data_IF_017741119011
#
_entry.id   IF_017741119011
#
_cell.length_a   1.000
_cell.length_b   1.000
_cell.length_c   1.000
_cell.angle_alpha   90.00
_cell.angle_beta   90.00
_cell.angle_gamma   90.00
#
_symmetry.space_group_name_H-M   'P 1'
#
loop_
_entity.id
_entity.type
_entity.pdbx_description
1 polymer ?
#
# COMPACT_ATOMS: atom_id res chain seq x y z
N UNK A 1 -16.08 5.40 14.61
CA UNK A 1 -15.18 5.59 13.90
C UNK A 1 -13.99 4.14 14.22
N UNK A 2 -13.57 3.68 13.43
CA UNK A 2 -12.05 2.60 13.78
C UNK A 2 -11.07 3.39 13.33
N UNK A 3 -10.03 2.01 13.75
CA UNK A 3 -8.97 2.29 13.58
C UNK A 3 -8.36 2.37 11.87
N UNK A 4 -9.22 1.51 11.00
CA UNK A 4 -8.99 2.16 9.59
C UNK A 4 -9.15 3.53 9.26
N UNK A 5 -10.57 3.70 9.92
CA UNK A 5 -11.22 4.78 9.48
C UNK A 5 -9.95 5.99 9.97
N UNK A 6 -9.78 5.87 11.20
CA UNK A 6 -9.13 6.37 11.77
C UNK A 6 -7.30 7.01 10.92
N UNK A 7 -6.91 5.84 10.75
CA UNK A 7 -6.06 5.86 9.77
C UNK A 7 -5.73 6.90 8.32
N UNK A 8 -7.15 6.53 7.78
CA UNK A 8 -7.73 7.57 6.58
C UNK A 8 -7.75 8.99 6.88
N UNK A 9 -8.21 9.05 8.01
CA UNK A 9 -8.69 10.68 8.28
C UNK A 9 -7.51 11.06 8.73
N UNK A 10 -6.21 11.14 9.14
CA UNK A 10 -4.64 11.07 10.09
C UNK A 10 -3.93 11.23 8.23
N UNK A 11 -4.32 10.19 7.11
CA UNK A 11 -3.40 10.18 6.49
C UNK A 11 -3.74 11.37 5.63
N UNK A 12 -4.90 11.79 5.60
CA UNK A 12 -5.85 13.11 4.40
C UNK A 12 -5.30 14.50 5.14
N UNK A 13 -5.51 14.64 6.57
CA UNK A 13 -4.54 15.50 7.63
C UNK A 13 -3.65 15.68 6.92
N UNK A 14 -2.59 14.65 7.08
CA UNK A 14 -0.98 15.03 6.93
C UNK A 14 -0.89 15.54 5.40
N UNK A 15 -1.60 14.98 4.39
CA UNK A 15 -1.19 15.09 3.22
C UNK A 15 -1.48 16.77 3.01
N UNK A 16 -3.17 17.00 3.40
CA UNK A 16 -3.31 18.35 3.36
C UNK A 16 -2.26 19.36 3.61
N UNK A 17 -1.67 18.84 5.09
CA UNK A 17 -0.63 19.46 6.17
C UNK A 17 0.66 20.01 4.57
N UNK A 18 1.23 18.93 4.21
CA UNK A 18 2.02 19.38 2.88
C UNK A 18 1.57 20.00 1.52
N UNK A 19 0.57 19.97 1.56
CA UNK A 19 -0.42 20.43 0.01
C UNK A 19 -0.50 19.65 -0.65
N UNK A 20 -0.91 18.61 -0.25
CA UNK A 20 -1.39 17.41 -1.37
C UNK A 20 -2.98 17.48 -0.83
N UNK A 21 -3.74 17.76 -1.56
CA UNK A 21 -5.49 18.06 -1.61
C UNK A 21 -5.86 17.06 -2.97
N UNK A 22 -6.15 15.61 -2.59
CA UNK A 22 -6.54 14.67 -3.24
C UNK A 22 -8.72 14.29 -3.54
N UNK A 23 -8.97 15.60 -2.93
CA UNK A 23 -10.01 15.52 -3.28
C UNK A 23 -11.19 16.24 -4.43
N UNK A 24 -11.84 15.60 -5.52
CA UNK A 24 -12.39 16.19 -6.46
C UNK A 24 -11.66 16.40 -7.73
N UNK A 25 -9.91 15.82 -7.87
CA UNK A 25 -9.23 15.67 -8.60
C UNK A 25 -9.38 14.96 -9.82
N UNK A 26 -9.04 15.58 -11.06
CA UNK A 26 -9.25 15.07 -12.28
C UNK A 26 -8.32 13.62 -12.55
N UNK A 27 -9.12 12.68 -13.35
CA UNK A 27 -7.92 11.33 -13.79
C UNK A 27 -6.64 11.90 -14.36
N UNK A 28 -6.11 13.36 -14.64
CA UNK A 28 -4.50 13.36 -15.14
C UNK A 28 -3.80 13.91 -13.94
N UNK A 29 -4.55 14.54 -12.72
CA UNK A 29 -3.96 14.74 -11.82
C UNK A 29 -3.94 13.37 -11.18
N UNK A 30 -4.88 12.38 -11.12
CA UNK A 30 -4.77 10.86 -10.80
C UNK A 30 -3.78 10.19 -10.47
N UNK A 31 -3.72 10.18 -12.21
CA UNK A 31 -2.67 9.90 -12.65
C UNK A 31 -1.09 9.88 -12.63
N UNK A 32 -1.39 11.38 -12.14
CA UNK A 32 0.14 11.79 -11.50
C UNK A 32 0.12 11.76 -10.23
N UNK A 33 -0.26 11.52 -9.45
CA UNK A 33 -0.06 11.01 -7.65
C UNK A 33 -0.15 9.78 -7.67
N UNK A 34 -0.98 8.67 -8.38
CA UNK A 34 -0.35 7.56 -8.22
C UNK A 34 0.87 6.82 -9.04
N UNK A 35 1.43 7.41 -10.13
CA UNK A 35 3.04 7.47 -10.36
C UNK A 35 3.83 7.64 -9.00
N UNK A 36 3.76 9.43 -8.68
CA UNK A 36 4.46 9.76 -7.86
C UNK A 36 4.34 8.72 -6.29
N UNK A 37 3.22 8.60 -5.74
CA UNK A 37 3.20 7.69 -4.69
C UNK A 37 3.83 6.13 -4.55
N UNK A 38 3.65 5.75 -6.01
CA UNK A 38 4.38 4.33 -6.73
C UNK A 38 5.59 4.64 -6.37
N UNK A 39 6.45 5.61 -6.95
CA UNK A 39 7.76 6.25 -7.03
C UNK A 39 8.64 6.01 -5.40
N UNK A 40 7.54 7.16 -4.31
CA UNK A 40 7.52 6.94 -2.81
C UNK A 40 7.69 5.53 -2.44
N UNK A 41 6.85 4.42 -2.65
CA UNK A 41 6.94 3.61 -2.29
C UNK A 41 8.38 2.50 -2.96
N UNK A 42 8.53 2.86 -3.86
CA UNK A 42 10.13 1.84 -4.39
C UNK A 42 11.13 2.96 -3.73
N UNK A 43 11.03 3.64 -3.33
CA UNK A 43 12.17 4.36 -2.41
C UNK A 43 12.32 4.03 -0.90
N UNK A 44 10.96 4.10 -0.36
CA UNK A 44 11.18 3.27 0.57
C UNK A 44 10.83 1.51 1.20
N UNK A 45 10.40 0.96 -0.02
CA UNK A 45 11.23 -0.67 -0.28
C UNK A 45 12.63 -0.25 -0.17
N UNK A 46 13.12 0.16 -0.95
CA UNK A 46 14.55 0.23 -1.08
C UNK A 46 15.60 0.33 0.12
N UNK A 47 14.45 1.38 1.55
CA UNK A 47 14.94 2.04 2.49
C UNK A 47 14.95 0.59 3.53
N UNK A 48 14.15 -0.70 3.07
CA UNK A 48 14.07 -1.69 4.19
C UNK A 48 14.43 -2.65 3.67
N UNK A 49 14.80 -2.83 2.46
CA UNK A 49 15.62 -4.03 1.71
C UNK A 49 17.34 -3.50 2.70
N UNK A 50 17.61 -2.06 2.56
CA UNK A 50 18.94 -1.60 3.43
C UNK A 50 18.70 -2.02 4.60
N UNK A 51 17.57 -2.46 5.47
CA UNK A 51 17.46 -2.81 6.58
C UNK A 51 17.76 -4.38 7.05
N UNK A 52 18.20 -4.89 5.73
CA UNK A 52 18.54 -6.29 5.92
C UNK A 52 20.12 -6.60 5.19
N UNK A 53 20.47 -7.52 6.03
CA UNK A 53 21.90 -8.11 5.52
C UNK A 53 22.07 -8.49 4.18
N UNK A 54 21.16 -7.78 3.02
CA UNK A 54 21.36 -7.92 1.40
C UNK A 54 22.38 -8.68 0.59
N UNK A 55 23.80 -7.57 1.00
CA UNK A 55 24.84 -7.48 0.40
C UNK A 55 25.75 -9.06 0.46
N UNK A 56 25.66 -10.01 -0.04
CA UNK A 56 26.28 -11.47 -0.03
C UNK A 56 28.16 -11.24 0.04
N UNK A 57 28.65 -9.75 -0.38
CA UNK A 57 29.90 -9.70 -0.82
C UNK A 57 30.02 -8.79 0.64
N UNK A 58 29.45 -8.03 1.46
CA UNK A 58 29.86 -7.44 2.32
C UNK A 58 29.49 -8.39 4.02
N UNK A 59 30.10 -8.55 4.89
CA UNK A 59 29.81 -8.54 6.09
C UNK A 59 29.93 -8.30 7.19
N UNK A 60 29.40 -6.42 7.23
CA UNK A 60 29.40 -5.92 8.74
C UNK A 60 27.91 -5.73 8.40
N UNK A 61 27.06 -6.20 7.87
CA UNK A 61 25.55 -5.79 7.73
C UNK A 61 24.95 -6.38 8.73
N UNK A 62 23.96 -5.78 9.45
CA UNK A 62 23.08 -6.31 10.60
C UNK A 62 21.91 -6.14 10.10
N UNK A 63 21.17 -7.08 10.53
CA UNK A 63 19.15 -6.84 10.27
C UNK A 63 18.95 -5.61 11.36
N UNK A 64 18.69 -4.26 11.31
CA UNK A 64 18.05 -3.47 11.82
C UNK A 64 16.58 -3.66 11.60
N UNK A 65 16.05 -4.35 12.77
CA UNK A 65 14.39 -4.96 13.44
C UNK A 65 13.62 -3.56 13.30
N UNK A 66 14.75 -2.64 13.96
CA UNK A 66 13.77 -1.43 14.18
C UNK A 66 13.62 -0.45 13.02
N UNK A 67 14.70 -0.50 12.15
CA UNK A 67 14.18 0.39 11.19
C UNK A 67 13.50 -0.12 10.02
N UNK A 68 13.79 -1.67 9.97
CA UNK A 68 12.57 -2.35 9.16
C UNK A 68 11.05 -2.24 9.45
N UNK A 69 10.94 -1.98 10.52
CA UNK A 69 9.35 -1.93 11.39
C UNK A 69 9.16 -0.48 10.76
N UNK A 70 9.92 1.06 10.82
CA UNK A 70 9.41 2.12 10.38
C UNK A 70 9.39 2.40 8.39
N UNK A 71 10.51 1.42 8.24
CA UNK A 71 10.28 1.15 6.65
C UNK A 71 8.68 0.67 6.45
N UNK A 72 7.94 -0.41 6.99
CA UNK A 72 6.57 -0.72 6.19
C UNK A 72 5.60 -0.07 6.62
N UNK A 73 6.00 1.34 8.27
CA UNK A 73 4.80 2.30 8.26
C UNK A 73 5.12 3.44 7.19
N UNK A 74 6.21 3.50 6.36
CA UNK A 74 6.00 5.12 5.45
C UNK A 74 5.82 3.92 4.35
N UNK A 75 5.85 2.47 4.02
CA UNK A 75 5.22 1.85 2.70
C UNK A 75 3.69 1.93 3.13
N UNK A 76 3.22 2.00 4.39
CA UNK A 76 1.60 2.52 4.37
C UNK A 76 1.43 3.42 4.29
N UNK A 77 1.87 4.53 4.73
CA UNK A 77 1.56 6.22 4.52
C UNK A 77 1.20 6.53 3.18
N UNK A 78 2.05 5.69 1.96
CA UNK A 78 1.54 5.65 0.57
C UNK A 78 1.05 5.17 0.08
N UNK A 79 0.81 3.68 0.84
CA UNK A 79 -0.56 2.94 0.19
C UNK A 79 -1.89 3.54 0.09
N UNK A 80 -2.11 4.17 1.55
CA UNK A 80 -3.36 4.75 1.90
C UNK A 80 -3.71 5.67 0.81
N UNK A 81 -2.14 7.05 0.70
CA UNK A 81 -2.86 8.36 0.13
C UNK A 81 -2.85 7.68 -1.30
N UNK A 82 -2.14 6.50 -1.99
CA UNK A 82 -2.58 5.65 -3.19
C UNK A 82 -3.73 5.16 -3.48
N UNK A 83 -4.48 5.10 -2.57
CA UNK A 83 -5.84 4.35 -2.05
C UNK A 83 -6.87 5.80 -2.22
N UNK A 84 -6.34 6.42 -1.46
CA UNK A 84 -7.21 8.29 -1.51
C UNK A 84 -7.46 8.27 -2.59
N UNK A 85 -6.43 8.54 -3.21
CA UNK A 85 -5.87 9.16 -5.05
C UNK A 85 -6.92 8.77 -6.46
N UNK A 86 -7.15 7.30 -5.71
CA UNK A 86 -7.44 6.64 -6.50
C UNK A 86 -9.68 6.67 -5.96
N UNK A 87 -9.51 7.50 -4.84
CA UNK A 87 -10.90 7.48 -4.30
C UNK A 87 -11.84 6.69 -3.32
N UNK A 88 -10.81 5.97 -3.17
CA UNK A 88 -11.27 4.25 -2.68
C UNK A 88 -11.29 5.25 -0.41
N UNK A 89 -12.43 4.83 -0.20
CA UNK A 89 -12.88 5.36 1.24
C UNK A 89 -11.75 4.15 2.29
N UNK A 90 -11.64 3.91 3.31
CA UNK A 90 -11.42 3.07 4.48
C UNK A 90 -12.40 1.75 4.17
N UNK A 91 -13.64 2.28 4.43
CA UNK A 91 -14.34 0.87 3.82
C UNK A 91 -14.43 0.34 2.37
N UNK A 92 -14.36 1.01 1.18
CA UNK A 92 -13.94 0.08 0.07
C UNK A 92 -12.69 -0.53 0.12
N UNK A 93 -11.53 -0.37 1.17
CA UNK A 93 -10.68 -1.04 1.11
C UNK A 93 -10.44 -2.04 1.48
N UNK A 94 -11.33 -2.44 2.85
CA UNK A 94 -11.84 -3.02 3.73
C UNK A 94 -12.93 -4.43 3.17
N UNK A 95 -13.54 -3.99 2.31
CA UNK A 95 -14.74 -4.68 1.45
C UNK A 95 -13.63 -5.37 0.59
N UNK A 96 -12.73 -4.17 -0.54
CA UNK A 96 -12.45 -5.38 -1.42
C UNK A 96 -10.90 -6.35 -0.99
N UNK A 97 -10.66 -5.92 0.34
CA UNK A 97 -9.95 -7.27 1.02
C UNK A 97 -9.86 -7.64 1.22
N UNK A 98 -11.74 -8.11 2.00
CA UNK A 98 -12.27 -9.17 2.33
C UNK A 98 -12.74 -9.67 1.13
N UNK A 99 -13.46 -9.34 0.20
CA UNK A 99 -13.63 -10.07 -1.36
C UNK A 99 -12.39 -10.56 -1.56
N UNK A 100 -11.49 -10.21 -1.33
CA UNK A 100 -10.00 -10.53 -2.41
C UNK A 100 -9.41 -11.50 -1.41
N UNK A 101 -9.55 -11.89 -0.08
CA UNK A 101 -9.16 -12.57 0.99
C UNK A 101 -9.62 -14.17 0.78
N UNK A 102 -11.30 -13.66 0.78
CA UNK A 102 -12.29 -14.93 0.80
C UNK A 102 -11.56 -15.58 -1.14
N UNK A 103 -11.17 -14.78 -2.03
CA UNK A 103 -10.91 -15.49 -3.26
C UNK A 103 -9.53 -16.05 -3.06
N UNK A 104 -8.19 -15.37 -2.43
CA UNK A 104 -7.25 -16.17 -2.02
C UNK A 104 -7.28 -17.29 -1.40
N UNK A 105 -8.18 -17.49 -0.64
CA UNK A 105 -8.58 -18.98 0.54
C UNK A 105 -9.11 -19.99 -0.40
N UNK A 106 -10.11 -19.43 -1.09
CA UNK A 106 -10.67 -20.93 -2.28
C UNK A 106 -9.25 -21.16 -3.11
N UNK A 107 -8.88 -20.01 -3.49
CA UNK A 107 -7.75 -21.05 -5.12
C UNK A 107 -6.25 -21.55 -3.80
N UNK A 108 -6.52 -21.44 -2.83
CA UNK A 108 -5.67 -22.38 -2.18
C UNK A 108 -6.61 -23.81 -1.68
N UNK A 109 -7.54 -23.87 -1.30
CA UNK A 109 -8.39 -25.06 -1.15
C UNK A 109 -8.55 -25.75 -2.54
N UNK A 110 -8.83 -25.33 -3.46
CA UNK A 110 -8.92 -25.76 -5.01
C UNK A 110 -7.31 -26.41 -5.40
N UNK A 111 -6.31 -26.11 -4.55
CA UNK A 111 -5.32 -26.34 -5.44
C UNK A 111 -4.18 -25.59 -6.55
N UNK A 112 -4.72 -24.66 -6.64
CA UNK A 112 -4.41 -23.10 -7.42
C UNK A 112 -4.25 -23.85 -8.93
N UNK A 113 -5.37 -24.63 -9.11
CA UNK A 113 -5.15 -25.65 -10.69
C UNK A 113 -5.34 -24.33 -11.74
N UNK A 114 -6.18 -23.74 -11.90
CA UNK A 114 -6.53 -22.56 -12.26
C UNK A 114 -6.86 -21.30 -11.98
N UNK A 115 -6.09 -20.02 -12.98
CA UNK A 115 -6.55 -18.69 -12.56
C UNK A 115 -7.50 -18.02 -13.58
N UNK A 116 -8.64 -17.93 -12.38
CA UNK A 116 -9.85 -16.82 -13.22
C UNK A 116 -9.27 -15.91 -12.99
N UNK A 117 -9.26 -15.32 -14.27
CA UNK A 117 -8.69 -13.68 -14.39
C UNK A 117 -10.34 -12.62 -13.70
N UNK A 118 -11.35 -13.30 -14.03
CA UNK A 118 -12.74 -12.88 -13.99
C UNK A 118 -12.98 -12.39 -12.81
N UNK A 119 -12.01 -13.60 -11.68
CA UNK A 119 -12.36 -13.47 -10.30
C UNK A 119 -12.40 -11.80 -9.76
N UNK A 120 -11.61 -11.20 -9.94
CA UNK A 120 -10.70 -10.00 -9.47
C UNK A 120 -11.16 -8.95 -10.43
N UNK A 121 -12.63 -9.15 -10.93
CA UNK A 121 -13.37 -7.78 -12.03
C UNK A 121 -14.74 -7.40 -11.22
N UNK A 122 -14.88 -8.42 -9.97
CA UNK A 122 -15.89 -7.36 -9.57
C UNK A 122 -15.33 -7.20 -8.08
N UNK A 123 -14.31 -6.63 -7.58
CA UNK A 123 -13.28 -6.19 -6.59
C UNK A 123 -13.15 -4.75 -6.74
#
# INVERSE_FOLDING_TARGET
MDKLQRIFEMQEELNARIGVNLKDIDEEEQAKWVLNYSRAMQQEMAELIDSVPWKWWAKYQDFDKQNARVEVIDLFHFLISLAQTLGMSADDVYDAYVAKNKVNHQRQESGYTEKDEADSRHI
#
